data_IF_506553823766
#
_entry.id   IF_506553823766
#
_cell.length_a   1.000
_cell.length_b   1.000
_cell.length_c   1.000
_cell.angle_alpha   90.00
_cell.angle_beta   90.00
_cell.angle_gamma   90.00
#
_symmetry.space_group_name_H-M   'P 1'
#
loop_
_entity.id
_entity.type
_entity.pdbx_description
1 polymer ?
#
# COMPACT_ATOMS: atom_id res chain seq x y z
N UNK A 1 73.08 16.13 -7.90
CA UNK A 1 74.09 16.24 -7.10
C UNK A 1 75.05 17.09 -7.40
N UNK A 2 75.69 18.68 -7.46
CA UNK A 2 76.64 19.20 -7.63
C UNK A 2 77.29 19.01 -6.32
N UNK A 3 79.13 18.70 -6.56
CA UNK A 3 79.93 18.76 -5.39
C UNK A 3 81.04 19.67 -6.23
N UNK A 4 81.48 20.72 -5.24
CA UNK A 4 82.57 21.99 -5.44
C UNK A 4 83.76 21.47 -4.34
N UNK A 5 84.90 21.18 -5.42
CA UNK A 5 85.95 21.24 -4.43
C UNK A 5 87.06 22.04 -5.21
N UNK A 6 87.85 23.22 -4.63
CA UNK A 6 88.68 24.30 -5.05
C UNK A 6 90.01 23.57 -4.13
N UNK A 7 91.00 23.85 -5.07
CA UNK A 7 92.20 23.99 -4.72
C UNK A 7 92.61 25.47 -4.39
N UNK A 8 94.00 25.54 -3.65
CA UNK A 8 94.36 27.04 -3.02
C UNK A 8 94.60 27.80 -4.35
N UNK A 9 94.97 27.17 -5.83
CA UNK A 9 95.28 27.44 -7.06
C UNK A 9 94.01 28.26 -7.49
N UNK A 10 92.89 28.05 -7.24
CA UNK A 10 92.03 28.74 -8.08
C UNK A 10 91.28 27.65 -9.15
N UNK A 11 91.85 26.70 -9.30
CA UNK A 11 91.23 25.38 -10.15
C UNK A 11 90.14 24.83 -9.61
N UNK A 12 89.26 24.36 -10.36
CA UNK A 12 87.86 23.48 -9.90
C UNK A 12 87.29 22.76 -10.85
N UNK A 13 87.29 21.31 -10.52
CA UNK A 13 86.78 20.36 -11.14
C UNK A 13 85.48 20.24 -10.89
N UNK A 14 84.73 20.55 -12.24
CA UNK A 14 83.16 19.86 -11.56
C UNK A 14 82.43 18.85 -12.54
N UNK A 15 82.42 17.80 -11.76
CA UNK A 15 81.86 16.39 -12.12
C UNK A 15 80.44 16.31 -12.25
N UNK A 16 79.26 15.77 -13.13
CA UNK A 16 78.49 16.48 -13.06
C UNK A 16 77.82 14.74 -13.27
N UNK A 17 76.95 14.40 -12.20
CA UNK A 17 76.43 13.06 -12.37
C UNK A 17 75.03 13.27 -13.23
N UNK A 18 75.07 13.08 -14.24
CA UNK A 18 73.69 13.05 -14.95
C UNK A 18 73.02 11.73 -14.59
N UNK A 19 71.82 12.02 -13.87
CA UNK A 19 71.37 10.91 -13.25
C UNK A 19 70.02 10.69 -14.07
N UNK A 20 69.80 9.48 -14.73
CA UNK A 20 68.87 9.35 -16.20
C UNK A 20 67.27 8.77 -15.21
N UNK A 21 66.69 9.97 -14.52
CA UNK A 21 65.86 8.93 -13.85
C UNK A 21 64.37 8.15 -15.12
N UNK A 22 64.65 7.19 -14.90
CA UNK A 22 63.92 6.29 -15.81
C UNK A 22 62.51 7.05 -15.48
N UNK A 23 61.20 8.16 -16.58
CA UNK A 23 60.29 8.17 -16.58
C UNK A 23 59.43 6.68 -16.23
N UNK A 24 58.84 6.69 -15.09
CA UNK A 24 57.77 5.66 -14.76
C UNK A 24 56.51 5.67 -15.71
N UNK A 25 56.14 5.01 -16.25
CA UNK A 25 54.72 5.26 -17.23
C UNK A 25 53.92 5.32 -16.25
N UNK A 26 52.58 5.84 -17.16
CA UNK A 26 51.09 5.51 -16.19
C UNK A 26 50.63 4.08 -15.86
N UNK A 27 50.00 4.24 -15.29
CA UNK A 27 49.18 2.38 -14.77
C UNK A 27 47.96 2.53 -16.28
N UNK A 28 48.05 1.38 -16.76
CA UNK A 28 46.78 0.96 -17.94
C UNK A 28 45.39 0.14 -17.33
N UNK A 29 44.62 0.83 -17.18
CA UNK A 29 43.32 0.37 -17.02
C UNK A 29 42.90 -1.00 -17.89
N UNK A 30 42.38 -2.32 -17.93
CA UNK A 30 42.24 -3.73 -18.48
C UNK A 30 41.06 -3.98 -19.18
N UNK A 31 40.38 -3.90 -17.48
CA UNK A 31 39.05 -3.87 -17.26
C UNK A 31 38.23 -3.25 -16.18
N UNK A 32 37.22 -2.94 -16.70
CA UNK A 32 36.40 -2.15 -15.88
C UNK A 32 34.89 -1.70 -16.53
N UNK A 33 33.85 -1.75 -15.56
CA UNK A 33 32.47 -1.60 -16.06
C UNK A 33 32.13 -0.37 -16.34
N UNK A 34 31.58 0.15 -17.62
CA UNK A 34 31.52 1.65 -18.68
C UNK A 34 29.87 1.63 -17.45
N UNK A 35 29.34 0.79 -17.14
CA UNK A 35 27.86 0.77 -16.58
C UNK A 35 27.99 0.24 -15.25
N UNK A 36 27.55 0.64 -14.26
CA UNK A 36 27.28 -0.29 -13.05
C UNK A 36 26.28 -0.16 -11.97
N UNK A 37 25.54 -1.33 -12.01
CA UNK A 37 24.14 -1.50 -10.83
C UNK A 37 24.63 -1.15 -9.30
N UNK A 38 23.47 -0.49 -8.81
CA UNK A 38 23.61 -0.38 -7.13
C UNK A 38 24.14 -1.29 -6.87
N UNK A 39 23.29 -2.66 -6.73
CA UNK A 39 23.39 -3.74 -6.40
C UNK A 39 24.77 -4.82 -6.37
N UNK A 40 25.55 -4.52 -7.89
CA UNK A 40 26.90 -4.91 -7.90
C UNK A 40 28.15 -4.15 -7.34
N UNK A 41 29.17 -4.66 -7.08
CA UNK A 41 30.54 -4.39 -6.80
C UNK A 41 31.47 -3.72 -7.84
N UNK A 42 31.66 -2.27 -7.93
CA UNK A 42 32.99 -2.00 -8.56
C UNK A 42 34.26 -2.72 -8.57
N UNK A 43 34.11 -3.25 -9.39
CA UNK A 43 36.05 -4.00 -9.54
C UNK A 43 36.80 -3.41 -11.02
N UNK A 44 37.51 -3.27 -10.76
CA UNK A 44 38.65 -2.73 -11.98
C UNK A 44 40.37 -2.89 -11.81
N UNK A 45 40.61 -3.70 -12.87
CA UNK A 45 42.02 -4.75 -13.07
C UNK A 45 42.57 -3.77 -14.06
N UNK A 46 43.68 -3.39 -13.34
CA UNK A 46 45.06 -2.95 -14.38
C UNK A 46 46.53 -3.23 -14.26
N UNK A 47 47.11 -2.65 -15.25
CA UNK A 47 48.57 -2.98 -15.40
C UNK A 47 49.78 -1.93 -15.11
N UNK A 48 50.71 -1.64 -14.51
CA UNK A 48 51.75 -1.09 -14.01
C UNK A 48 53.08 -1.59 -14.42
N UNK A 49 54.24 -0.96 -14.29
CA UNK A 49 55.46 -1.12 -14.67
C UNK A 49 55.90 -1.92 -13.33
N UNK A 50 56.11 -3.65 -13.39
CA UNK A 50 56.80 -4.21 -12.35
C UNK A 50 57.65 -3.64 -11.57
N UNK A 51 57.11 -4.24 -10.58
CA UNK A 51 57.72 -3.53 -8.97
C UNK A 51 57.26 -2.27 -8.87
N UNK A 52 56.03 -1.69 -9.32
CA UNK A 52 55.95 -0.61 -8.92
C UNK A 52 54.55 -0.36 -8.15
N UNK A 53 53.52 0.07 -7.20
CA UNK A 53 52.62 0.23 -6.69
C UNK A 53 51.35 0.92 -7.47
N UNK A 54 50.35 1.02 -7.34
CA UNK A 54 49.65 2.27 -7.79
C UNK A 54 48.88 3.06 -6.87
N UNK A 55 48.55 4.33 -7.11
CA UNK A 55 47.46 5.07 -6.40
C UNK A 55 45.69 5.36 -7.06
N UNK A 56 44.85 4.59 -7.00
CA UNK A 56 43.84 4.92 -7.66
C UNK A 56 43.27 5.72 -6.81
N UNK A 57 42.65 6.82 -7.97
CA UNK A 57 41.72 8.11 -7.50
C UNK A 57 40.26 7.59 -8.01
N UNK A 58 38.81 7.79 -7.00
CA UNK A 58 37.71 7.56 -7.32
C UNK A 58 37.05 9.00 -7.21
N UNK A 59 36.27 9.65 -8.02
CA UNK A 59 35.67 10.86 -7.64
C UNK A 59 34.11 10.61 -8.05
N UNK A 60 33.18 10.57 -7.34
CA UNK A 60 31.71 10.93 -7.49
C UNK A 60 31.57 12.44 -7.81
N UNK A 61 30.95 12.60 -9.27
CA UNK A 61 30.70 13.64 -9.24
C UNK A 61 31.21 15.38 -9.44
N UNK A 62 31.48 15.80 -8.34
CA UNK A 62 31.52 16.79 -7.91
C UNK A 62 32.94 16.93 -6.34
N UNK A 63 32.28 15.94 -5.80
CA UNK A 63 32.48 15.62 -4.31
C UNK A 63 34.19 15.22 -4.14
N UNK A 64 34.59 15.51 -3.09
CA UNK A 64 35.59 14.88 -2.54
C UNK A 64 36.36 13.36 -3.52
N UNK A 65 37.65 14.00 -3.78
CA UNK A 65 38.47 12.45 -4.16
C UNK A 65 38.77 11.43 -3.28
N UNK A 66 38.49 10.68 -3.75
CA UNK A 66 38.83 9.34 -2.75
C UNK A 66 40.28 8.80 -3.32
N UNK A 67 41.54 8.09 -2.18
CA UNK A 67 42.43 8.05 -3.26
C UNK A 67 42.68 6.69 -2.39
N UNK A 68 43.03 5.34 -3.08
CA UNK A 68 43.16 4.45 -2.65
C UNK A 68 44.58 3.49 -3.16
N UNK A 69 45.70 2.92 -1.90
CA UNK A 69 46.82 2.71 -2.40
C UNK A 69 46.74 1.58 -2.67
N UNK A 70 47.42 0.96 -4.14
CA UNK A 70 47.53 -0.50 -4.24
C UNK A 70 48.41 -1.47 -4.56
N UNK A 71 48.70 -2.17 -4.09
CA UNK A 71 50.33 -3.50 -4.30
C UNK A 71 49.89 -4.01 -5.38
N UNK A 72 51.21 -4.09 -6.38
CA UNK A 72 50.51 -4.76 -7.55
C UNK A 72 51.19 -6.00 -6.87
N UNK A 73 51.28 -7.08 -8.13
CA UNK A 73 52.01 -8.28 -8.09
C UNK A 73 53.24 -8.10 -8.77
N UNK A 74 54.29 -9.41 -8.67
CA UNK A 74 55.18 -9.11 -9.56
C UNK A 74 55.32 -8.68 -11.49
N UNK A 75 54.22 -9.20 -11.70
CA UNK A 75 53.92 -8.67 -13.10
C UNK A 75 53.37 -7.46 -13.12
N UNK A 76 53.35 -6.76 -12.10
CA UNK A 76 52.76 -5.28 -12.34
C UNK A 76 50.86 -5.33 -12.17
N UNK A 77 50.41 -6.77 -12.33
CA UNK A 77 48.89 -6.10 -11.74
C UNK A 77 48.40 -5.65 -10.90
N UNK A 78 47.21 -5.56 -11.08
CA UNK A 78 47.03 -4.79 -10.09
C UNK A 78 45.50 -5.09 -9.89
N UNK A 79 44.29 -4.98 -8.80
CA UNK A 79 42.97 -5.10 -8.63
C UNK A 79 42.76 -4.44 -7.85
N UNK A 80 41.57 -3.90 -7.85
CA UNK A 80 40.26 -2.96 -6.95
C UNK A 80 39.35 -3.66 -7.00
N UNK A 81 38.80 -3.65 -5.38
CA UNK A 81 37.22 -4.27 -5.41
C UNK A 81 36.87 -2.92 -4.46
N UNK A 82 35.51 -2.06 -4.61
CA UNK A 82 34.90 -1.45 -4.02
C UNK A 82 34.33 -2.38 -2.18
N UNK A 83 34.86 -1.55 -1.17
CA UNK A 83 34.25 -2.49 0.12
C UNK A 83 32.73 -2.43 0.23
N UNK A 84 32.46 -1.46 -0.36
CA UNK A 84 30.89 -0.84 -0.25
C UNK A 84 30.41 -0.51 -1.75
N UNK A 85 28.92 -1.30 -2.20
CA UNK A 85 28.01 -0.94 -3.18
C UNK A 85 28.33 0.50 -3.65
N UNK A 86 28.83 1.29 -4.75
CA UNK A 86 28.67 2.79 -5.12
C UNK A 86 27.22 3.25 -5.23
N UNK A 87 26.63 4.77 -4.31
CA UNK A 87 25.55 5.13 -4.91
C UNK A 87 25.49 5.64 -6.39
N UNK A 88 24.11 5.72 -6.87
CA UNK A 88 23.91 6.24 -7.98
C UNK A 88 24.60 7.86 -8.03
N UNK A 89 24.89 7.78 -9.55
CA UNK A 89 25.90 9.33 -9.78
C UNK A 89 26.81 8.65 -11.23
N UNK A 90 27.18 10.00 -11.86
CA UNK A 90 28.67 9.21 -12.50
C UNK A 90 30.10 9.53 -11.60
N UNK A 91 31.19 8.59 -11.88
CA UNK A 91 32.38 8.63 -11.52
C UNK A 91 33.57 8.68 -12.03
N UNK A 92 34.58 9.18 -11.62
CA UNK A 92 35.70 9.55 -12.68
C UNK A 92 37.33 8.60 -11.53
N UNK A 93 37.36 7.70 -12.30
CA UNK A 93 38.47 6.67 -11.98
C UNK A 93 39.89 7.65 -13.12
N UNK A 94 41.12 7.33 -12.46
CA UNK A 94 42.18 7.04 -12.88
C UNK A 94 43.01 6.86 -12.01
N UNK A 95 44.17 6.93 -12.05
CA UNK A 95 45.48 6.19 -11.39
C UNK A 95 47.18 6.78 -11.38
N UNK A 96 47.68 7.08 -10.73
CA UNK A 96 49.15 7.02 -11.22
C UNK A 96 49.99 6.09 -10.42
N UNK A 97 51.14 5.91 -11.07
CA UNK A 97 52.49 4.49 -10.25
C UNK A 97 53.38 5.18 -9.36
N UNK A 98 53.78 4.51 -8.86
CA UNK A 98 54.47 5.22 -7.61
C UNK A 98 55.40 3.33 -7.67
N UNK A 99 57.02 4.05 -8.11
CA UNK A 99 57.99 3.05 -8.11
C UNK A 99 58.40 2.35 -6.54
N UNK A 100 59.59 2.07 -6.07
CA UNK A 100 59.99 1.47 -5.19
C UNK A 100 60.70 2.63 -4.60
N UNK A 101 61.10 3.76 -5.35
CA UNK A 101 62.14 4.83 -4.55
C UNK A 101 61.13 6.25 -4.74
N UNK A 102 60.32 5.94 -4.36
CA UNK A 102 59.20 6.90 -3.85
C UNK A 102 58.55 7.81 -5.60
N UNK A 103 59.46 7.36 -6.46
CA UNK A 103 59.13 7.97 -7.43
C UNK A 103 57.54 7.32 -8.35
N UNK A 104 57.06 9.04 -8.93
CA UNK A 104 55.71 8.91 -9.30
C UNK A 104 55.58 8.63 -11.04
N UNK A 105 54.56 8.09 -11.74
CA UNK A 105 54.27 8.19 -12.77
C UNK A 105 53.90 9.75 -13.12
N UNK A 106 53.33 10.12 -14.22
CA UNK A 106 51.85 10.71 -14.55
C UNK A 106 50.67 10.17 -14.49
N UNK A 107 49.32 10.74 -14.06
CA UNK A 107 48.42 9.99 -14.00
C UNK A 107 47.87 9.44 -15.24
N UNK A 108 46.92 8.91 -15.44
CA UNK A 108 46.58 8.23 -17.03
C UNK A 108 44.84 9.09 -17.07
N UNK A 109 44.81 9.15 -18.20
CA UNK A 109 43.03 9.83 -18.67
C UNK A 109 41.88 9.01 -17.80
N UNK A 110 41.37 9.63 -16.87
CA UNK A 110 40.07 9.96 -16.59
C UNK A 110 39.39 8.67 -17.23
N UNK A 111 38.54 7.47 -16.68
CA UNK A 111 37.64 6.50 -17.38
C UNK A 111 36.23 7.54 -16.38
N UNK A 112 35.56 7.35 -17.28
CA UNK A 112 33.88 7.36 -16.47
C UNK A 112 33.01 6.21 -16.64
N UNK A 113 32.61 5.97 -15.08
CA UNK A 113 31.56 5.17 -14.82
C UNK A 113 30.06 5.44 -14.18
N UNK A 114 29.15 5.24 -14.87
CA UNK A 114 27.96 5.40 -14.73
C UNK A 114 27.36 4.22 -13.73
N UNK A 115 26.89 4.42 -12.69
CA UNK A 115 26.12 3.85 -11.69
C UNK A 115 24.89 4.21 -11.11
N UNK A 116 23.85 3.74 -11.69
CA UNK A 116 22.00 3.49 -12.24
C UNK A 116 21.26 2.46 -10.97
N UNK A 117 20.77 3.01 -10.62
CA UNK A 117 19.76 2.14 -9.81
C UNK A 117 19.18 0.82 -10.43
N UNK A 118 19.39 -0.19 -9.59
CA UNK A 118 18.98 -1.65 -9.93
C UNK A 118 17.67 -1.68 -9.97
N UNK A 119 17.25 -2.35 -11.42
CA UNK A 119 15.69 -2.58 -11.21
C UNK A 119 15.41 -3.62 -10.38
N UNK A 120 16.20 -4.08 -9.76
CA UNK A 120 15.91 -5.26 -8.62
C UNK A 120 15.10 -4.69 -7.33
N UNK A 121 15.65 -3.22 -6.92
CA UNK A 121 15.21 -2.37 -5.87
C UNK A 121 14.42 -1.52 -5.95
N UNK A 122 13.76 -1.12 -8.05
CA UNK A 122 12.62 -0.33 -7.84
C UNK A 122 11.66 -1.51 -8.00
N UNK A 123 11.77 -2.90 -8.09
CA UNK A 123 10.82 -3.93 -7.97
C UNK A 123 10.58 -4.20 -6.54
N UNK A 124 11.43 -4.23 -5.27
CA UNK A 124 10.79 -4.05 -4.16
C UNK A 124 10.45 -3.24 -3.32
N UNK A 125 10.94 -2.17 -3.82
CA UNK A 125 10.09 -0.43 -3.06
C UNK A 125 8.61 -0.24 -3.70
N UNK A 126 8.18 -1.21 -5.18
CA UNK A 126 7.41 -0.77 -5.80
C UNK A 126 6.11 -1.86 -4.61
N UNK A 127 6.73 -3.35 -4.29
CA UNK A 127 5.52 -4.19 -3.83
C UNK A 127 5.10 -3.67 -2.37
N UNK A 128 6.25 -3.37 -1.53
CA UNK A 128 6.24 -2.93 -0.54
C UNK A 128 5.21 -1.32 -0.15
N UNK A 129 4.98 -0.73 -1.18
CA UNK A 129 3.72 0.17 -1.56
C UNK A 129 2.27 -0.21 -1.79
N UNK A 130 2.28 -1.06 -2.92
CA UNK A 130 1.04 -1.92 -3.21
C UNK A 130 0.73 -2.63 -2.21
N UNK A 131 1.28 -3.40 -1.36
CA UNK A 131 0.69 -4.11 -0.08
C UNK A 131 -0.08 -3.55 1.04
N UNK A 132 0.54 -2.05 1.11
CA UNK A 132 0.01 -1.14 2.07
C UNK A 132 -1.00 -0.33 1.87
N UNK A 133 -1.59 -0.67 0.50
CA UNK A 133 -2.96 0.06 0.31
C UNK A 133 -3.98 -0.75 0.06
N UNK A 134 -3.08 -2.59 -0.45
CA UNK A 134 -4.04 -3.31 -0.89
C UNK A 134 -4.58 -4.10 0.51
N UNK A 135 -3.82 -3.89 1.66
CA UNK A 135 -4.37 -4.65 2.96
C UNK A 135 -5.67 -3.64 3.97
N UNK A 136 -5.49 -3.10 3.40
CA UNK A 136 -6.97 -1.78 4.30
C UNK A 136 -8.16 -2.00 2.86
N UNK A 137 -7.99 -2.18 1.72
CA UNK A 137 -8.93 -2.03 1.26
C UNK A 137 -9.06 -3.71 1.16
N UNK A 138 -8.96 -4.87 1.38
CA UNK A 138 -9.31 -6.09 1.84
C UNK A 138 -9.81 -5.90 3.03
N UNK A 139 -9.30 -5.64 4.49
CA UNK A 139 -9.86 -5.26 5.32
C UNK A 139 -11.63 -4.55 5.60
N UNK A 140 -11.65 -3.83 4.43
CA UNK A 140 -12.82 -2.45 4.01
C UNK A 140 -14.21 -3.30 3.48
N UNK A 141 -13.19 -4.25 2.39
CA UNK A 141 -14.29 -5.23 1.96
C UNK A 141 -14.92 -6.53 2.62
N UNK A 142 -13.97 -6.80 3.37
CA UNK A 142 -14.70 -7.60 4.77
C UNK A 142 -15.79 -7.62 5.54
N UNK A 143 -15.16 -6.03 6.02
CA UNK A 143 -16.23 -5.25 6.98
C UNK A 143 -17.69 -4.93 5.92
N UNK A 144 -17.44 -4.24 4.99
CA UNK A 144 -18.67 -4.31 4.54
C UNK A 144 -19.35 -5.47 4.13
N UNK A 145 -18.74 -6.70 3.58
CA UNK A 145 -19.37 -8.22 3.74
C UNK A 145 -19.97 -8.20 5.23
N UNK A 146 -19.20 -7.85 6.09
CA UNK A 146 -20.04 -7.94 7.52
C UNK A 146 -20.81 -7.10 8.10
N UNK A 147 -21.13 -5.76 7.86
CA UNK A 147 -21.79 -5.35 7.89
C UNK A 147 -23.46 -5.35 7.02
N UNK A 148 -23.08 -5.91 5.36
CA UNK A 148 -24.33 -6.29 4.78
C UNK A 148 -24.85 -7.42 5.55
N UNK A 149 -24.19 -8.25 5.75
CA UNK A 149 -24.78 -9.48 6.52
C UNK A 149 -25.00 -9.15 7.55
N UNK A 150 -24.57 -8.85 8.37
CA UNK A 150 -25.16 -8.45 10.06
C UNK A 150 -26.53 -7.83 9.94
N UNK A 151 -26.77 -7.08 8.88
CA UNK A 151 -27.98 -5.97 8.41
C UNK A 151 -28.76 -6.24 8.23
N UNK A 152 -28.52 -7.66 7.00
CA UNK A 152 -29.44 -8.52 6.57
C UNK A 152 -30.15 -9.40 7.63
N UNK A 153 -29.51 -10.15 7.98
CA UNK A 153 -29.60 -11.09 9.18
C UNK A 153 -30.76 -10.46 10.53
N UNK A 154 -30.45 -8.91 11.37
CA UNK A 154 -31.04 -8.35 11.65
C UNK A 154 -32.39 -7.91 10.89
N UNK A 155 -32.60 -7.61 10.20
CA UNK A 155 -33.74 -7.11 9.73
C UNK A 155 -34.46 -8.16 9.16
N UNK A 156 -34.23 -9.35 8.64
CA UNK A 156 -34.86 -10.54 8.42
C UNK A 156 -35.88 -11.31 9.92
N UNK A 157 -34.88 -10.81 11.13
CA UNK A 157 -35.68 -11.43 12.32
C UNK A 157 -36.22 -10.44 12.49
N UNK A 158 -36.38 -8.99 12.14
CA UNK A 158 -36.99 -7.86 12.64
C UNK A 158 -38.73 -7.72 11.68
N UNK A 159 -38.19 -8.18 10.62
CA UNK A 159 -39.40 -8.45 9.53
C UNK A 159 -40.69 -9.55 9.94
N UNK A 160 -39.67 -10.70 10.48
CA UNK A 160 -40.33 -11.76 10.53
C UNK A 160 -40.98 -11.45 11.56
N UNK A 161 -40.36 -11.00 13.15
CA UNK A 161 -41.30 -10.52 14.26
C UNK A 161 -43.02 -9.27 13.77
N UNK A 162 -42.63 -8.51 13.11
CA UNK A 162 -43.72 -7.49 12.95
C UNK A 162 -44.71 -8.50 12.36
N UNK A 163 -44.52 -9.06 11.01
CA UNK A 163 -45.61 -10.05 10.33
C UNK A 163 -46.02 -10.96 11.02
N UNK A 164 -45.91 -11.23 12.17
CA UNK A 164 -46.32 -12.17 12.96
C UNK A 164 -46.85 -11.66 13.72
N UNK A 165 -46.37 -10.12 14.51
CA UNK A 165 -47.17 -9.46 15.54
C UNK A 165 -48.60 -9.00 15.09
N UNK A 166 -48.15 -7.87 13.75
CA UNK A 166 -49.27 -7.66 12.64
C UNK A 166 -50.88 -8.88 12.68
N UNK A 167 -50.04 -10.21 12.13
CA UNK A 167 -51.64 -11.02 12.82
C UNK A 167 -51.66 -11.20 13.13
N UNK A 168 -51.42 -11.31 14.95
CA UNK A 168 -51.59 -11.50 16.24
C UNK A 168 -52.79 -10.26 16.33
N UNK A 169 -52.18 -8.57 16.14
CA UNK A 169 -53.15 -8.08 16.66
C UNK A 169 -54.38 -8.10 15.66
N UNK A 170 -54.29 -8.04 14.25
CA UNK A 170 -54.97 -8.39 13.42
C UNK A 170 -56.12 -9.47 13.84
N UNK A 171 -55.58 -10.57 14.33
CA UNK A 171 -56.66 -12.18 14.62
C UNK A 171 -56.96 -11.34 15.79
N UNK A 172 -56.74 -10.87 16.80
CA UNK A 172 -57.42 -10.23 17.56
C UNK A 172 -58.62 -9.26 18.11
N UNK A 173 -58.55 -8.23 17.01
CA UNK A 173 -59.22 -7.15 16.69
C UNK A 173 -60.24 -8.06 15.80
N UNK A 174 -60.14 -9.28 14.96
CA UNK A 174 -61.02 -9.91 14.39
C UNK A 174 -62.05 -10.46 15.41
N UNK A 175 -61.81 -10.85 16.51
CA UNK A 175 -61.91 -11.95 17.73
C UNK A 175 -63.23 -10.80 18.42
N UNK A 176 -62.12 -9.85 19.13
CA UNK A 176 -62.89 -8.37 19.84
C UNK A 176 -64.86 -7.95 18.69
N UNK A 177 -64.44 -8.19 17.41
CA UNK A 177 -65.05 -7.38 17.04
C UNK A 177 -66.48 -8.00 16.55
N UNK A 178 -66.07 -9.34 16.17
CA UNK A 178 -67.20 -10.66 16.30
C UNK A 178 -67.94 -11.10 17.51
N UNK A 179 -67.32 -11.00 18.75
CA UNK A 179 -67.39 -11.09 19.93
C UNK A 179 -68.60 -9.52 20.58
N UNK A 180 -68.66 -8.41 19.86
CA UNK A 180 -68.98 -7.37 19.77
C UNK A 180 -70.30 -7.56 18.88
N UNK A 181 -70.13 -8.06 17.90
CA UNK A 181 -71.63 -8.66 16.90
C UNK A 181 -72.57 -9.39 17.49
N UNK A 182 -71.67 -10.47 17.82
CA UNK A 182 -72.69 -11.71 18.50
C UNK A 182 -73.94 -11.23 19.99
N UNK A 183 -72.91 -10.13 20.93
CA UNK A 183 -73.24 -9.51 22.44
C UNK A 183 -74.71 -8.65 21.88
N UNK A 184 -74.20 -7.51 20.21
CA UNK A 184 -74.89 -6.75 19.81
C UNK A 184 -76.50 -7.22 18.85
N UNK A 185 -76.23 -8.13 18.23
CA UNK A 185 -76.80 -9.21 17.52
C UNK A 185 -78.22 -9.62 18.56
N UNK A 186 -77.71 -10.04 19.91
CA UNK A 186 -78.79 -11.01 20.93
C UNK A 186 -79.56 -10.03 21.83
N UNK A 187 -78.54 -8.91 21.59
CA UNK A 187 -79.17 -7.72 22.61
C UNK A 187 -80.86 -7.18 21.20
N UNK A 188 -80.47 -7.03 20.22
CA UNK A 188 -81.63 -6.85 19.12
C UNK A 188 -82.63 -7.81 19.22
N UNK A 189 -82.35 -9.53 19.12
CA UNK A 189 -83.18 -10.56 19.28
C UNK A 189 -83.64 -10.40 20.93
N UNK A 190 -83.65 -10.26 21.76
CA UNK A 190 -84.43 -10.24 22.61
C UNK A 190 -85.70 -9.09 22.69
N UNK A 191 -84.74 -8.05 22.15
CA UNK A 191 -85.99 -6.78 21.56
C UNK A 191 -86.65 -7.04 20.60
N UNK A 192 -86.05 -7.12 19.50
CA UNK A 192 -87.38 -8.58 18.49
C UNK A 192 -88.82 -9.16 19.03
N UNK A 193 -88.08 -10.33 19.97
CA UNK A 193 -88.70 -11.35 20.67
C UNK A 193 -90.01 -10.41 21.72
N UNK A 194 -89.58 -9.42 22.34
CA UNK A 194 -90.66 -8.76 23.20
C UNK A 194 -91.54 -8.01 22.54
N UNK A 195 -91.12 -7.37 21.26
CA UNK A 195 -91.88 -6.89 20.36
C UNK A 195 -93.37 -8.21 20.12
N UNK A 196 -92.68 -9.02 19.98
CA UNK A 196 -94.08 -10.10 19.58
C UNK A 196 -94.85 -10.46 20.61
N UNK A 197 -94.16 -9.96 21.87
CA UNK A 197 -95.35 -9.83 23.21
C UNK A 197 -96.01 -8.61 23.53
N UNK A 198 -95.09 -7.58 23.04
CA UNK A 198 -96.48 -6.09 23.08
C UNK A 198 -95.41 -4.85 22.21
N UNK A 199 -96.31 -4.29 21.68
CA UNK A 199 -95.66 -3.57 20.89
C UNK A 199 -94.68 -2.70 20.99
N UNK A 200 -93.37 -2.14 20.72
CA UNK A 200 -92.12 -1.59 21.12
C UNK A 200 -92.82 0.16 20.88
N UNK A 201 -91.86 0.60 21.55
CA UNK A 201 -91.99 2.11 21.78
C UNK A 201 -91.46 2.49 20.41
N UNK A 202 -91.81 3.65 20.29
CA UNK A 202 -91.00 4.05 18.88
C UNK A 202 -89.43 4.85 19.15
N UNK A 203 -88.59 4.53 20.80
CA UNK A 203 -87.92 4.63 21.14
C UNK A 203 -86.99 3.46 20.66
N UNK A 204 -87.25 2.76 20.88
CA UNK A 204 -87.17 1.41 21.00
C UNK A 204 -86.86 1.12 19.23
N UNK A 205 -87.95 1.52 18.34
CA UNK A 205 -88.15 0.71 17.61
C UNK A 205 -86.80 1.71 16.48
N UNK A 206 -86.66 2.87 17.09
CA UNK A 206 -85.22 3.88 16.31
C UNK A 206 -83.69 3.37 16.78
N UNK A 207 -83.72 2.96 18.10
CA UNK A 207 -82.50 2.22 18.95
C UNK A 207 -82.03 1.03 17.98
N UNK A 208 -83.15 0.33 17.70
CA UNK A 208 -82.45 -1.04 16.78
C UNK A 208 -82.06 -0.70 15.47
N UNK A 209 -83.00 0.16 14.85
CA UNK A 209 -82.63 0.53 13.48
C UNK A 209 -81.27 1.60 13.68
N UNK A 210 -80.75 2.15 14.70
CA UNK A 210 -79.44 2.94 15.15
C UNK A 210 -78.63 1.52 15.07
N UNK A 211 -78.40 0.66 15.78
CA UNK A 211 -77.84 -0.41 16.36
C UNK A 211 -77.55 -1.70 15.18
N UNK A 212 -78.51 -1.51 14.36
CA UNK A 212 -78.45 -2.71 12.94
C UNK A 212 -77.45 -1.70 12.28
N UNK A 213 -77.86 -0.34 11.51
CA UNK A 213 -76.86 0.48 10.81
C UNK A 213 -75.18 0.63 11.32
N UNK A 214 -75.12 1.01 12.34
CA UNK A 214 -73.88 0.74 12.79
C UNK A 214 -72.95 -0.09 13.05
N UNK A 215 -73.87 -1.39 13.15
CA UNK A 215 -73.17 -2.35 13.13
C UNK A 215 -72.67 -3.01 11.78
N UNK A 216 -73.63 -2.75 10.78
CA UNK A 216 -73.49 -3.14 9.36
C UNK A 216 -72.23 -2.54 8.67
N UNK A 217 -72.72 -1.09 9.55
CA UNK A 217 -71.36 -0.11 8.81
C UNK A 217 -70.01 -0.43 9.38
N UNK A 218 -70.01 -0.58 10.94
CA UNK A 218 -68.55 -1.27 11.35
C UNK A 218 -68.25 -2.57 10.30
N UNK A 219 -69.17 -3.33 10.17
CA UNK A 219 -68.70 -4.81 9.80
C UNK A 219 -68.24 -4.79 8.02
N UNK A 220 -68.92 -3.99 7.65
CA UNK A 220 -68.09 -3.03 6.13
C UNK A 220 -66.74 -2.39 5.97
N UNK A 221 -66.55 -1.94 7.21
CA UNK A 221 -65.61 -1.18 7.07
C UNK A 221 -63.76 -2.02 7.61
N UNK A 222 -64.77 -2.68 8.34
CA UNK A 222 -63.72 -3.61 9.23
C UNK A 222 -62.97 -4.95 8.46
N UNK A 223 -64.24 -5.04 7.68
CA UNK A 223 -63.33 -6.41 6.70
C UNK A 223 -63.58 -6.06 5.27
N UNK A 224 -63.28 -4.92 5.06
CA UNK A 224 -62.70 -4.52 3.72
C UNK A 224 -61.00 -3.71 4.83
N UNK A 225 -60.74 -3.33 5.68
CA UNK A 225 -59.71 -3.60 6.26
C UNK A 225 -58.60 -4.24 6.48
N UNK A 226 -59.10 -5.19 6.77
CA UNK A 226 -58.70 -7.10 6.81
C UNK A 226 -58.40 -7.76 5.18
N UNK A 227 -59.23 -6.98 4.84
CA UNK A 227 -58.76 -7.94 3.54
C UNK A 227 -57.57 -6.71 2.38
N UNK A 228 -57.36 -5.93 2.93
CA UNK A 228 -56.20 -5.28 2.13
C UNK A 228 -55.03 -5.53 3.06
N UNK A 229 -55.31 -5.49 4.33
CA UNK A 229 -53.84 -5.58 5.03
C UNK A 229 -53.55 -7.36 5.25
N UNK A 230 -54.53 -8.25 5.00
CA UNK A 230 -54.05 -9.28 4.14
C UNK A 230 -53.11 -9.63 2.60
N UNK A 231 -53.54 -8.72 1.80
CA UNK A 231 -52.89 -8.77 0.84
C UNK A 231 -51.21 -8.26 1.07
N UNK A 232 -51.20 -6.87 1.56
CA UNK A 232 -50.12 -6.02 1.68
C UNK A 232 -48.96 -7.41 2.57
N UNK A 233 -49.54 -8.00 3.46
CA UNK A 233 -48.60 -9.09 4.33
C UNK A 233 -48.05 -9.77 3.38
N UNK A 234 -49.03 -10.39 2.30
CA UNK A 234 -48.70 -11.64 1.10
C UNK A 234 -47.71 -11.40 0.25
N UNK A 235 -47.91 -9.77 -0.44
CA UNK A 235 -47.07 -9.87 -1.60
C UNK A 235 -46.00 -8.61 -1.11
N UNK A 236 -45.59 -8.67 0.47
CA UNK A 236 -44.13 -8.32 0.96
C UNK A 236 -43.26 -9.19 1.31
#
# INVERSE_FOLDING_TARGET
>A
MKAKAVDKAGNFVESSIEFDVEKLPPPIFTDYPSTLDTDQFFVLEGMSKEGSDVNLYIQKDREQVLTYALKTSETGRFRYVADDKLKEGVYKVWADAVGKNGAKSEANDPIKIIVRPSELMRFGMSLITALSIIIPIIGLLILLIFILWYSWHKFKKFRNRLQKDIRRAENNAHMAFKKLRLDVKKQIDILEKTKKERELTESEKRMIKQLKNDLNDAEGIISKEFTDIEKEVKDG
#
